data_IF_397500552213
#
_entry.id   IF_397500552213
#
_cell.length_a   1.000
_cell.length_b   1.000
_cell.length_c   1.000
_cell.angle_alpha   90.00
_cell.angle_beta   90.00
_cell.angle_gamma   90.00
#
_symmetry.space_group_name_H-M   'P 1'
#
loop_
_entity.id
_entity.type
_entity.pdbx_description
1 polymer ?
#
# COMPACT_ATOMS: atom_id res chain seq x y z
N UNK A 1 -17.70 -15.96 46.82
CA UNK A 1 -16.84 -16.67 46.30
C UNK A 1 -16.40 -15.94 44.87
N UNK A 2 -15.50 -15.24 44.89
CA UNK A 2 -14.66 -14.79 44.34
C UNK A 2 -13.51 -15.34 44.21
N UNK A 3 -12.24 -15.62 43.29
CA UNK A 3 -11.41 -15.96 43.93
C UNK A 3 -10.76 -15.16 43.47
N UNK A 4 -9.76 -14.65 44.15
CA UNK A 4 -8.61 -13.43 43.28
C UNK A 4 -7.52 -14.64 42.84
N UNK A 5 -7.35 -14.09 41.38
CA UNK A 5 -6.71 -14.77 40.10
C UNK A 5 -4.90 -14.62 40.86
N UNK A 6 -4.41 -14.04 41.59
CA UNK A 6 -3.42 -14.67 41.76
C UNK A 6 -1.86 -14.92 41.17
N UNK A 7 -2.08 -14.24 40.53
CA UNK A 7 -0.40 -14.03 39.43
C UNK A 7 -0.05 -12.20 39.86
N UNK A 8 1.72 -12.54 39.92
CA UNK A 8 1.98 -11.30 40.20
C UNK A 8 1.71 -10.57 39.06
N UNK A 9 1.44 -9.41 39.10
CA UNK A 9 1.48 -8.31 37.94
C UNK A 9 2.45 -8.57 37.21
N UNK A 10 2.90 -8.41 35.35
CA UNK A 10 3.73 -8.45 34.98
C UNK A 10 4.14 -7.23 35.24
N UNK A 11 5.43 -7.11 34.64
CA UNK A 11 6.25 -5.54 34.25
C UNK A 11 5.71 -5.29 33.03
N UNK A 12 5.07 -3.64 32.59
CA UNK A 12 4.68 -3.43 31.52
C UNK A 12 5.90 -3.70 30.38
N UNK A 13 7.21 -3.93 29.87
CA UNK A 13 7.45 -4.41 29.34
C UNK A 13 8.04 -5.64 29.37
N UNK A 14 7.83 -6.66 30.28
CA UNK A 14 7.51 -7.98 29.94
C UNK A 14 6.15 -8.53 29.73
N UNK A 15 5.07 -7.61 29.86
CA UNK A 15 4.33 -7.72 29.21
C UNK A 15 4.14 -7.49 27.39
N UNK A 16 5.10 -6.11 27.46
CA UNK A 16 5.26 -5.74 26.17
C UNK A 16 5.61 -7.00 25.08
N UNK A 17 6.97 -7.64 25.54
CA UNK A 17 7.32 -8.84 24.99
C UNK A 17 6.38 -10.11 24.56
N UNK A 18 5.81 -10.39 25.58
CA UNK A 18 4.63 -11.32 25.30
C UNK A 18 3.19 -11.09 24.74
N UNK A 19 3.35 -9.84 24.17
CA UNK A 19 2.00 -9.53 23.97
C UNK A 19 2.32 -9.94 22.11
N UNK A 20 3.14 -10.84 21.93
CA UNK A 20 3.24 -11.70 20.56
C UNK A 20 4.12 -10.69 19.45
N UNK A 21 4.22 -9.95 19.76
CA UNK A 21 4.58 -8.52 18.90
C UNK A 21 3.42 -8.43 17.94
N UNK A 22 2.99 -7.09 17.11
CA UNK A 22 2.39 -7.16 16.35
C UNK A 22 3.57 -7.41 14.72
N UNK A 23 2.99 -8.85 14.37
CA UNK A 23 3.71 -9.34 12.86
C UNK A 23 2.82 -8.78 11.76
N UNK A 24 3.36 -7.75 11.53
CA UNK A 24 2.97 -6.80 10.23
C UNK A 24 3.39 -7.80 8.70
N UNK A 25 2.71 -8.81 8.82
CA UNK A 25 2.66 -9.08 7.24
C UNK A 25 2.09 -8.37 6.33
N UNK A 26 2.53 -8.09 4.90
CA UNK A 26 2.41 -7.46 3.97
C UNK A 26 2.67 -8.30 2.65
N UNK A 27 2.01 -8.71 1.87
CA UNK A 27 2.21 -9.10 0.87
C UNK A 27 1.22 -8.68 0.27
N UNK A 28 1.97 -8.96 -1.39
CA UNK A 28 1.38 -8.08 -2.93
C UNK A 28 1.66 -8.91 -4.03
N UNK A 29 0.80 -9.45 -4.49
CA UNK A 29 0.50 -10.12 -5.63
C UNK A 29 0.14 -9.82 -6.43
N UNK A 30 1.03 -9.16 -7.63
CA UNK A 30 0.41 -8.47 -8.98
C UNK A 30 0.39 -9.49 -10.18
N UNK A 31 -0.34 -9.54 -11.01
CA UNK A 31 -0.15 -10.40 -12.39
C UNK A 31 -1.26 -10.14 -13.28
N UNK A 32 -0.97 -9.84 -14.04
CA UNK A 32 -1.37 -9.26 -15.34
C UNK A 32 -0.50 -10.04 -16.53
N UNK A 33 -0.89 -10.38 -18.09
CA UNK A 33 -0.86 -10.61 -19.25
C UNK A 33 -1.72 -9.42 -20.45
N UNK A 34 -0.80 -9.08 -20.89
CA UNK A 34 -1.59 -8.19 -22.02
C UNK A 34 -0.91 -8.94 -23.26
N UNK A 35 -1.81 -9.84 -23.97
CA UNK A 35 -1.71 -10.80 -25.21
C UNK A 35 -3.01 -10.40 -26.00
N UNK A 36 -2.49 -11.00 -26.86
CA UNK A 36 -3.54 -10.77 -28.49
C UNK A 36 -3.90 -9.82 -28.58
N UNK A 37 -3.15 -8.58 -28.20
CA UNK A 37 -3.70 -6.84 -28.54
C UNK A 37 -3.16 -7.08 -30.76
N UNK A 38 -4.35 -6.40 -30.94
CA UNK A 38 -3.62 -5.28 -32.06
C UNK A 38 -4.34 -4.34 -31.91
N UNK A 39 -3.75 -2.89 -32.65
CA UNK A 39 -3.67 -1.71 -32.73
C UNK A 39 -3.06 -1.35 -33.95
N UNK A 40 -4.49 -0.62 -35.12
CA UNK A 40 -4.09 -0.05 -36.14
C UNK A 40 -4.74 1.22 -35.97
N UNK A 41 -4.25 2.26 -36.86
CA UNK A 41 -5.17 3.63 -36.98
C UNK A 41 -5.22 4.37 -35.85
N UNK A 42 -4.10 4.38 -34.81
CA UNK A 42 -4.26 5.19 -33.59
C UNK A 42 -3.25 6.43 -33.52
N UNK A 43 -4.29 7.43 -33.12
CA UNK A 43 -3.82 8.73 -32.06
C UNK A 43 -3.74 8.62 -30.86
N UNK A 44 -2.76 8.66 -30.30
CA UNK A 44 -2.60 8.79 -29.15
C UNK A 44 -2.22 10.03 -28.32
N UNK A 45 -2.91 10.23 -27.36
CA UNK A 45 -2.36 11.79 -26.57
C UNK A 45 -1.27 11.83 -26.23
N UNK A 46 -1.15 13.21 -24.86
CA UNK A 46 -0.31 13.51 -23.84
C UNK A 46 -0.65 12.98 -22.74
N UNK A 47 -0.22 12.62 -22.09
CA UNK A 47 0.37 12.55 -20.54
C UNK A 47 0.61 14.09 -19.47
N UNK A 48 -0.07 14.60 -19.45
CA UNK A 48 0.52 16.01 -19.47
C UNK A 48 0.26 16.51 -17.05
N UNK A 49 0.68 16.31 -16.31
CA UNK A 49 1.29 16.45 -15.38
C UNK A 49 1.76 17.89 -15.26
N UNK A 50 0.94 18.90 -15.36
CA UNK A 50 1.81 20.45 -15.62
C UNK A 50 2.20 20.81 -14.35
N UNK A 51 2.88 22.30 -14.56
CA UNK A 51 2.72 23.03 -13.00
C UNK A 51 1.66 23.25 -12.34
N UNK A 52 1.64 23.12 -10.60
CA UNK A 52 0.41 22.88 -10.14
C UNK A 52 -0.34 21.86 -9.69
N UNK A 53 -0.28 20.56 -10.73
CA UNK A 53 -0.54 19.42 -10.54
C UNK A 53 -0.85 19.22 -9.07
N UNK A 54 0.43 18.92 -8.63
CA UNK A 54 0.53 18.03 -7.19
C UNK A 54 0.87 19.47 -6.14
N UNK A 55 0.79 20.48 -6.24
CA UNK A 55 1.12 21.61 -5.38
C UNK A 55 0.13 21.67 -4.21
N UNK A 56 0.63 21.51 -2.87
CA UNK A 56 -0.18 20.95 -2.03
C UNK A 56 -0.41 19.83 -1.56
N UNK A 57 0.14 18.83 -2.26
CA UNK A 57 -0.13 17.29 -2.21
C UNK A 57 0.66 17.27 -0.73
N UNK A 58 0.03 16.57 0.63
CA UNK A 58 0.51 15.96 2.09
C UNK A 58 0.48 14.92 1.56
N UNK A 59 1.50 13.54 2.34
CA UNK A 59 1.30 12.38 2.54
C UNK A 59 1.85 11.77 1.10
N UNK A 60 1.24 10.94 1.20
CA UNK A 60 1.43 9.74 -0.45
C UNK A 60 0.58 9.93 -1.22
N UNK A 61 1.64 10.02 -2.54
CA UNK A 61 0.81 10.70 -3.83
C UNK A 61 1.28 9.61 -5.17
N UNK A 62 0.49 8.56 -5.86
CA UNK A 62 0.97 7.65 -6.96
C UNK A 62 0.12 8.32 -8.50
N UNK A 63 1.07 8.51 -9.22
CA UNK A 63 0.54 9.31 -10.74
C UNK A 63 1.00 8.39 -11.79
N UNK A 64 0.43 7.54 -12.07
CA UNK A 64 -0.05 7.13 -13.48
C UNK A 64 -0.05 7.42 -14.36
N UNK A 65 0.80 7.98 -15.91
CA UNK A 65 0.11 8.47 -16.91
C UNK A 65 0.38 7.50 -18.15
N UNK A 66 -0.66 6.98 -19.18
CA UNK A 66 -0.44 6.33 -20.28
C UNK A 66 -1.44 6.56 -21.50
N UNK A 67 -0.58 7.16 -22.33
CA UNK A 67 -1.68 7.04 -23.49
C UNK A 67 -1.10 6.00 -24.75
N UNK A 68 -0.45 4.68 -24.48
CA UNK A 68 -0.44 4.02 -25.45
C UNK A 68 -1.58 2.69 -25.16
N UNK A 69 -1.88 1.97 -25.87
CA UNK A 69 -2.94 1.40 -26.13
C UNK A 69 -2.10 0.04 -26.09
N UNK A 70 -2.88 -0.82 -25.69
CA UNK A 70 -2.42 -2.29 -25.02
C UNK A 70 -0.98 -1.99 -24.03
N UNK A 71 -1.78 -1.60 -22.98
CA UNK A 71 -1.35 -1.18 -21.65
C UNK A 71 -1.59 -1.68 -20.31
N UNK A 72 -1.37 -2.60 -19.52
CA UNK A 72 -1.15 -2.94 -18.10
C UNK A 72 -0.53 -2.04 -17.34
N UNK A 73 -1.40 -1.70 -16.44
CA UNK A 73 -0.84 -0.76 -15.36
C UNK A 73 -0.70 -1.48 -14.59
N UNK A 74 -0.10 -1.89 -13.56
CA UNK A 74 0.34 -2.99 -12.19
C UNK A 74 1.11 -1.86 -11.38
N UNK A 75 0.00 -1.07 -10.66
CA UNK A 75 0.79 0.23 -9.42
C UNK A 75 0.04 -0.34 -8.49
N UNK A 76 0.73 -0.67 -6.91
CA UNK A 76 0.54 -1.60 -5.93
C UNK A 76 1.60 -0.71 -4.86
N UNK A 77 0.16 -0.07 -4.14
CA UNK A 77 1.49 0.56 -2.55
C UNK A 77 1.06 -0.13 -1.48
N UNK A 78 2.16 -0.66 -0.40
CA UNK A 78 1.84 -0.62 1.38
C UNK A 78 2.06 0.22 1.63
N UNK A 79 1.12 0.85 2.45
CA UNK A 79 1.76 1.76 3.59
C UNK A 79 1.16 1.09 4.81
N UNK A 80 2.56 0.25 5.79
CA UNK A 80 2.58 0.67 7.24
C UNK A 80 2.83 1.49 7.70
N UNK A 81 1.63 1.97 8.57
CA UNK A 81 1.62 3.00 9.77
C UNK A 81 2.08 2.51 11.09
N UNK A 82 2.87 2.85 11.61
CA UNK A 82 2.54 2.87 13.56
C UNK A 82 3.03 4.50 13.70
N UNK A 83 1.69 5.06 14.34
CA UNK A 83 1.87 6.63 15.11
C UNK A 83 1.70 6.57 16.82
N UNK A 84 1.83 7.21 16.92
CA UNK A 84 2.84 7.36 18.43
C UNK A 84 1.84 8.01 19.00
#
# INVERSE_FOLDING_TARGET
MLADLGGAALSPDALAAQRGGTETLSDMKLGGVVANNQASDLVTGHNIVSDGSLTGNAGFATVVQNTGNNVLIQNATIINLQLQ
#
